data_IF_975444742936
#
_entry.id   IF_975444742936
#
_cell.length_a   1.000
_cell.length_b   1.000
_cell.length_c   1.000
_cell.angle_alpha   90.00
_cell.angle_beta   90.00
_cell.angle_gamma   90.00
#
_symmetry.space_group_name_H-M   'P 1'
#
loop_
_entity.id
_entity.type
_entity.pdbx_description
1 polymer ?
#
# COMPACT_ATOMS: atom_id res chain seq x y z
N UNK A 1 2.71 4.72 7.50
CA UNK A 1 3.15 4.22 6.51
C UNK A 1 2.21 2.91 5.44
N UNK A 2 3.07 2.27 5.00
CA UNK A 2 1.94 0.87 4.93
C UNK A 2 3.24 0.01 5.75
N UNK A 3 2.17 -0.80 6.61
CA UNK A 3 2.80 -1.50 7.88
C UNK A 3 3.19 -2.74 7.28
N UNK A 4 4.39 -3.58 7.46
CA UNK A 4 5.02 -4.84 6.77
C UNK A 4 4.36 -5.92 7.69
N UNK A 5 3.99 -5.70 8.80
CA UNK A 5 3.68 -6.57 9.94
C UNK A 5 2.61 -6.07 10.41
N UNK A 6 1.79 -7.38 10.67
CA UNK A 6 0.02 -7.17 10.92
C UNK A 6 -0.04 -7.17 12.51
N UNK A 7 -0.45 -5.84 12.95
CA UNK A 7 -0.31 -4.95 14.74
C UNK A 7 -1.02 -5.78 15.59
N UNK A 8 -1.89 -6.61 15.04
CA UNK A 8 -3.11 -7.55 15.91
C UNK A 8 -1.75 -8.91 16.06
N UNK A 9 -1.43 -9.50 15.39
CA UNK A 9 -0.92 -11.17 15.25
C UNK A 9 0.51 -11.20 15.01
N UNK A 10 1.48 -9.69 14.66
CA UNK A 10 2.61 -9.78 14.00
C UNK A 10 3.09 -10.13 13.00
N UNK A 11 1.97 -11.53 12.25
CA UNK A 11 2.42 -11.84 11.25
C UNK A 11 3.19 -11.15 9.59
N UNK A 12 3.75 -11.57 8.63
CA UNK A 12 4.53 -11.16 7.67
C UNK A 12 3.75 -10.91 6.28
N UNK A 13 2.52 -11.75 6.41
CA UNK A 13 1.47 -12.26 5.80
C UNK A 13 0.47 -11.14 5.61
N UNK A 14 1.14 -10.08 5.41
CA UNK A 14 0.49 -9.11 5.04
C UNK A 14 -0.17 -8.43 3.21
N UNK A 15 -0.61 -8.49 3.08
CA UNK A 15 -1.49 -8.05 1.73
C UNK A 15 -1.78 -6.05 1.62
N UNK A 16 -1.50 -5.62 0.77
CA UNK A 16 -1.61 -3.97 1.22
C UNK A 16 -2.58 -3.74 0.04
N UNK A 17 -3.86 -3.18 0.21
CA UNK A 17 -4.85 -2.56 -0.60
C UNK A 17 -4.82 -1.00 -1.15
N UNK A 18 -4.47 -0.59 -2.17
CA UNK A 18 -4.98 0.46 -2.65
C UNK A 18 -5.38 1.38 -3.45
N UNK A 19 -6.28 2.12 -3.80
CA UNK A 19 -7.51 2.82 -4.17
C UNK A 19 -6.42 3.40 -5.25
N UNK A 20 -6.79 3.38 -6.74
CA UNK A 20 -6.78 3.99 -8.01
C UNK A 20 -8.18 3.99 -8.54
N UNK A 21 -7.90 5.25 -8.90
CA UNK A 21 -9.26 5.85 -10.52
C UNK A 21 -10.16 5.00 -9.33
N UNK A 22 -10.94 5.13 -8.55
CA UNK A 22 -11.83 5.00 -7.63
C UNK A 22 -12.13 3.48 -6.95
N UNK A 23 -11.20 2.74 -7.16
CA UNK A 23 -11.34 1.44 -7.21
C UNK A 23 -10.27 0.50 -6.22
N UNK A 24 -10.31 -0.25 -5.35
CA UNK A 24 -9.13 -0.52 -4.59
C UNK A 24 -8.64 -1.59 -5.19
N UNK A 25 -7.14 -2.00 -5.24
CA UNK A 25 -6.41 -2.66 -6.16
C UNK A 25 -5.30 -3.52 -5.28
N UNK A 26 -5.06 -4.76 -5.30
CA UNK A 26 -4.24 -5.17 -4.57
C UNK A 26 -2.39 -4.72 -5.14
N UNK A 27 -2.36 -4.02 -4.22
CA UNK A 27 -0.73 -3.34 -4.43
C UNK A 27 0.50 -4.21 -4.77
N UNK A 28 0.53 -5.68 -4.29
CA UNK A 28 1.47 -6.28 -4.38
C UNK A 28 1.67 -6.91 -6.16
N UNK A 29 0.43 -6.97 -7.18
CA UNK A 29 0.05 -6.79 -8.31
C UNK A 29 0.51 -5.41 -9.40
N UNK A 30 1.24 -4.62 -8.64
CA UNK A 30 1.27 -3.45 -9.42
C UNK A 30 2.59 -3.71 -10.04
N UNK A 31 3.11 -3.44 -11.06
CA UNK A 31 4.28 -3.21 -11.54
C UNK A 31 5.15 -1.36 -10.87
N UNK A 32 6.30 -1.47 -11.01
CA UNK A 32 7.32 -1.27 -10.90
C UNK A 32 6.93 0.77 -10.44
N UNK A 33 6.43 1.22 -11.44
CA UNK A 33 6.03 2.29 -11.83
C UNK A 33 4.87 2.94 -10.67
N UNK A 34 3.79 1.67 -10.49
CA UNK A 34 2.64 2.01 -9.65
C UNK A 34 3.22 2.05 -8.25
N UNK A 35 3.92 1.38 -8.45
CA UNK A 35 4.44 0.98 -6.76
C UNK A 35 5.22 2.16 -6.34
N UNK A 36 6.06 3.37 -7.41
CA UNK A 36 6.59 4.06 -7.42
C UNK A 36 5.79 5.59 -7.30
N UNK A 37 4.57 5.64 -7.83
CA UNK A 37 3.87 6.29 -7.52
C UNK A 37 2.81 5.84 -6.34
N UNK A 38 3.06 5.52 -6.05
CA UNK A 38 2.69 4.87 -4.29
C UNK A 38 3.35 5.66 -3.04
N UNK A 39 4.80 5.25 -3.42
CA UNK A 39 5.64 5.89 -2.64
C UNK A 39 6.09 7.78 -2.70
N UNK A 40 5.80 7.91 -4.17
CA UNK A 40 5.65 9.78 -4.03
C UNK A 40 4.39 10.11 -3.74
N UNK A 41 3.82 9.25 -3.15
CA UNK A 41 2.34 10.41 -2.77
C UNK A 41 2.49 11.02 -1.31
N UNK A 42 2.52 12.11 -1.30
CA UNK A 42 2.52 13.01 -0.56
C UNK A 42 1.41 12.71 0.57
N UNK A 43 1.98 12.44 1.65
CA UNK A 43 1.25 12.40 2.20
C UNK A 43 0.88 13.47 3.37
N UNK A 44 0.21 14.58 3.09
CA UNK A 44 -0.31 15.74 3.79
C UNK A 44 -0.90 15.08 5.31
N UNK A 45 0.09 15.23 6.19
CA UNK A 45 -0.25 15.46 7.48
C UNK A 45 -0.63 16.87 8.12
N UNK A 46 -2.19 16.69 8.00
CA UNK A 46 -2.73 18.27 8.43
C UNK A 46 -2.83 17.75 9.97
#
# INVERSE_FOLDING_TARGET
GLNENCPTCGSTNVRWWSRITGYYTDVTAWNEGKRQELKDRYRISV
#
